data_IF_591823266562
#
_entry.id   IF_591823266562
#
_cell.length_a   1.000
_cell.length_b   1.000
_cell.length_c   1.000
_cell.angle_alpha   90.00
_cell.angle_beta   90.00
_cell.angle_gamma   90.00
#
_symmetry.space_group_name_H-M   'P 1'
#
loop_
_entity.id
_entity.type
_entity.pdbx_description
1 polymer ?
#
# COMPACT_ATOMS: atom_id res chain seq x y z
N UNK A 1 9.14 66.63 -2.63
CA UNK A 1 9.43 66.59 -1.03
C UNK A 1 8.17 66.14 -0.39
N UNK A 2 8.19 65.28 0.31
CA UNK A 2 7.58 65.02 1.83
C UNK A 2 6.83 63.68 1.36
N UNK A 3 7.96 62.36 1.50
CA UNK A 3 8.49 62.36 3.47
C UNK A 3 7.62 61.08 3.77
N UNK A 4 8.32 59.97 4.10
CA UNK A 4 7.24 58.72 5.05
C UNK A 4 6.59 59.20 6.48
N UNK A 5 5.54 58.39 6.56
CA UNK A 5 5.57 57.77 7.92
C UNK A 5 5.05 57.06 7.76
N UNK A 6 5.24 56.11 8.86
CA UNK A 6 4.87 54.40 9.35
C UNK A 6 3.89 54.46 9.90
N UNK A 7 3.06 53.52 9.76
CA UNK A 7 1.91 52.49 10.94
C UNK A 7 1.85 51.25 11.15
N UNK A 8 2.36 50.47 12.29
CA UNK A 8 2.55 49.05 12.06
C UNK A 8 1.34 49.33 13.49
N UNK A 9 -0.07 48.53 13.13
CA UNK A 9 -0.59 47.97 14.50
C UNK A 9 -1.49 46.74 13.48
N UNK A 10 -0.81 45.17 14.12
CA UNK A 10 -1.61 44.24 14.04
C UNK A 10 -2.94 43.79 15.35
N UNK A 11 -3.16 42.80 15.62
CA UNK A 11 -3.97 42.43 14.81
C UNK A 11 -5.50 42.38 15.33
N UNK A 12 -7.09 41.58 15.28
CA UNK A 12 -7.72 40.87 15.48
C UNK A 12 -9.07 41.09 14.53
N UNK A 13 -9.81 39.95 14.14
CA UNK A 13 -11.14 39.92 14.39
C UNK A 13 -12.03 40.15 13.18
N UNK A 14 -12.62 39.12 12.37
CA UNK A 14 -13.91 38.87 11.24
C UNK A 14 -14.01 39.89 10.03
N UNK A 15 -13.85 39.08 9.25
CA UNK A 15 -13.89 39.92 8.13
C UNK A 15 -15.54 39.61 7.96
N UNK A 16 -16.71 40.54 8.51
CA UNK A 16 -17.99 40.89 8.06
C UNK A 16 -17.96 41.05 6.30
N UNK A 17 -17.75 40.00 5.66
CA UNK A 17 -17.85 40.77 4.30
C UNK A 17 -19.45 41.08 4.22
N UNK A 18 -19.37 42.18 3.95
CA UNK A 18 -20.68 42.99 3.65
C UNK A 18 -21.23 42.44 2.01
N UNK A 19 -22.11 42.28 2.07
CA UNK A 19 -22.91 41.31 0.39
C UNK A 19 -23.52 42.63 -0.01
N UNK A 20 -22.49 43.47 -1.30
CA UNK A 20 -23.43 44.57 -1.73
C UNK A 20 -24.33 43.47 -2.48
N UNK A 21 -25.35 43.85 -2.62
CA UNK A 21 -26.50 43.56 -3.58
C UNK A 21 -26.25 43.16 -4.89
N UNK A 22 -26.21 42.21 -5.47
CA UNK A 22 -26.05 41.98 -7.08
C UNK A 22 -25.46 40.47 -7.32
N UNK A 23 -26.13 39.78 -7.92
CA UNK A 23 -25.58 38.38 -8.44
C UNK A 23 -25.81 37.11 -7.18
N UNK A 24 -27.21 37.13 -6.97
CA UNK A 24 -27.89 36.18 -6.30
C UNK A 24 -28.23 34.91 -6.92
N UNK A 25 -26.93 34.08 -7.93
CA UNK A 25 -27.28 32.84 -8.20
C UNK A 25 -26.11 31.73 -8.62
N UNK A 26 -25.10 32.55 -8.51
CA UNK A 26 -23.70 31.80 -8.85
C UNK A 26 -23.03 31.76 -7.71
N UNK A 27 -23.06 31.94 -6.48
CA UNK A 27 -22.50 31.72 -5.46
C UNK A 27 -22.93 30.30 -4.72
N UNK A 28 -23.89 29.70 -4.70
CA UNK A 28 -24.72 28.69 -4.01
C UNK A 28 -23.82 27.16 -4.93
N UNK A 29 -23.91 27.79 -6.21
CA UNK A 29 -23.68 26.66 -7.39
C UNK A 29 -21.75 25.93 -7.45
N UNK A 30 -20.85 27.20 -6.98
CA UNK A 30 -19.78 27.20 -6.94
C UNK A 30 -20.01 26.65 -5.51
N UNK A 31 -20.24 27.28 -4.31
CA UNK A 31 -20.65 25.84 -2.53
C UNK A 31 -20.49 24.72 -2.93
N UNK A 32 -21.98 24.31 -3.71
CA UNK A 32 -22.20 22.86 -4.09
C UNK A 32 -21.20 22.53 -4.73
N UNK A 33 -20.66 22.58 -5.45
CA UNK A 33 -19.45 21.86 -6.46
C UNK A 33 -18.17 21.94 -5.79
N UNK A 34 -17.87 22.43 -4.47
CA UNK A 34 -16.93 22.61 -4.01
C UNK A 34 -16.99 21.34 -3.11
N UNK A 35 -18.36 21.48 -2.07
CA UNK A 35 -19.08 20.44 -1.07
C UNK A 35 -19.14 18.67 -1.83
N UNK A 36 -19.56 18.99 -2.79
CA UNK A 36 -19.42 17.61 -3.65
C UNK A 36 -18.34 17.16 -4.27
N UNK A 37 -17.14 17.61 -4.50
CA UNK A 37 -16.20 17.70 -4.76
C UNK A 37 -15.36 17.49 -3.47
N UNK A 38 -14.98 17.80 -2.28
CA UNK A 38 -14.60 17.70 -1.00
C UNK A 38 -15.57 16.07 -0.69
N UNK A 39 -16.87 16.23 -0.69
CA UNK A 39 -17.66 14.72 -0.52
C UNK A 39 -16.85 13.67 -1.15
N UNK A 40 -16.17 14.09 -2.76
CA UNK A 40 -15.70 12.28 -3.39
C UNK A 40 -14.25 12.79 -3.11
N UNK A 41 -13.54 13.69 -3.04
CA UNK A 41 -11.98 13.16 -2.06
C UNK A 41 -12.40 13.14 -0.91
N UNK A 42 -13.08 12.86 -0.11
CA UNK A 42 -13.56 12.05 1.11
C UNK A 42 -13.55 10.58 1.19
N UNK A 43 -14.43 10.18 -0.06
CA UNK A 43 -14.58 9.02 -0.69
C UNK A 43 -13.22 8.01 -1.55
N UNK A 44 -12.45 9.09 -1.18
CA UNK A 44 -11.36 8.43 -2.26
C UNK A 44 -10.07 8.21 -1.27
N UNK A 45 -10.24 8.65 -0.14
CA UNK A 45 -9.14 8.24 1.38
C UNK A 45 -9.23 6.99 1.55
N UNK A 46 -8.60 5.86 1.76
CA UNK A 46 -9.01 4.74 2.99
C UNK A 46 -9.29 5.13 4.32
N UNK A 47 -10.69 4.76 4.29
CA UNK A 47 -11.03 4.78 6.27
C UNK A 47 -10.43 3.38 7.22
N UNK A 48 -9.27 4.04 7.59
CA UNK A 48 -8.09 3.11 8.40
C UNK A 48 -9.30 2.39 9.68
N UNK A 49 -10.24 3.56 10.10
CA UNK A 49 -11.18 3.41 11.09
C UNK A 49 -11.97 1.52 10.69
N UNK A 50 -12.45 1.59 9.55
CA UNK A 50 -13.26 0.77 8.86
C UNK A 50 -12.49 -0.42 8.41
N UNK A 51 -11.66 -0.42 7.86
CA UNK A 51 -10.85 -1.36 7.66
C UNK A 51 -10.10 -1.94 8.62
N UNK A 52 -9.09 -0.94 9.71
CA UNK A 52 -8.68 -1.70 10.79
C UNK A 52 -9.88 -2.80 11.53
N UNK A 53 -10.78 -2.91 11.58
CA UNK A 53 -12.02 -3.70 11.74
C UNK A 53 -11.90 -5.43 10.94
N UNK A 54 -11.30 -4.96 9.87
CA UNK A 54 -11.49 -6.30 8.52
C UNK A 54 -10.48 -7.31 9.56
N UNK A 55 -11.22 -8.53 9.22
CA UNK A 55 -9.87 -9.97 9.39
C UNK A 55 -9.10 -10.39 8.24
N UNK A 56 -7.89 -10.93 8.95
CA UNK A 56 -7.35 -11.54 8.50
C UNK A 56 -6.56 -12.54 8.95
N UNK A 57 -6.69 -14.22 8.22
CA UNK A 57 -6.54 -15.42 9.00
C UNK A 57 -4.84 -15.06 8.70
N UNK A 58 -3.58 -15.86 9.56
CA UNK A 58 -2.85 -16.24 9.08
C UNK A 58 -2.48 -17.10 8.62
N UNK A 59 -1.26 -17.32 7.63
CA UNK A 59 -0.69 -18.65 6.44
C UNK A 59 -0.43 -19.54 7.36
N UNK A 60 -0.07 -19.74 8.34
CA UNK A 60 1.27 -20.35 9.17
C UNK A 60 0.36 -21.00 10.65
N UNK A 61 -0.42 -20.40 11.19
CA UNK A 61 -1.52 -20.83 12.16
C UNK A 61 -2.77 -21.25 12.21
N UNK A 62 -3.30 -20.47 11.06
CA UNK A 62 -4.85 -19.98 11.10
C UNK A 62 -5.40 -18.90 12.07
N UNK A 63 -4.62 -18.18 12.68
CA UNK A 63 -5.05 -17.34 13.75
C UNK A 63 -5.57 -16.45 13.15
N UNK A 64 -6.86 -15.64 13.40
CA UNK A 64 -7.65 -14.61 12.99
C UNK A 64 -7.48 -13.76 13.65
N UNK A 65 -6.85 -12.37 12.99
CA UNK A 65 -6.58 -11.19 13.55
C UNK A 65 -7.57 -9.94 13.25
N UNK A 66 -8.00 -8.71 13.52
CA UNK A 66 -8.29 -7.46 13.37
C UNK A 66 -6.71 -6.82 12.08
N UNK A 67 -6.98 -6.16 11.77
CA UNK A 67 -6.15 -5.57 10.89
C UNK A 67 -5.33 -4.39 11.68
N UNK A 68 -6.27 -3.41 12.23
CA UNK A 68 -5.91 -2.67 13.76
C UNK A 68 -4.44 -2.96 14.39
N UNK A 69 -4.46 -4.31 14.77
CA UNK A 69 -3.42 -4.58 15.86
C UNK A 69 -2.02 -4.82 15.03
N UNK A 70 -2.02 -4.17 13.61
CA UNK A 70 -1.03 -4.25 13.20
C UNK A 70 -0.28 -2.92 13.38
N UNK A 71 -0.69 -1.91 13.06
CA UNK A 71 -0.44 -0.47 13.60
C UNK A 71 -0.81 -0.27 14.74
N UNK A 72 -0.95 -0.83 16.03
CA UNK A 72 -1.28 -0.19 17.12
C UNK A 72 -0.40 0.47 17.33
N UNK A 73 0.71 -0.17 17.54
CA UNK A 73 2.07 0.40 18.70
C UNK A 73 3.62 0.59 17.79
N UNK A 74 3.49 0.35 16.33
CA UNK A 74 4.30 0.16 15.38
C UNK A 74 3.82 1.11 13.80
N UNK A 75 5.35 1.02 13.31
CA UNK A 75 4.99 1.33 11.83
C UNK A 75 4.77 -0.32 11.38
N UNK A 76 4.00 0.18 10.27
CA UNK A 76 3.81 -1.14 9.21
C UNK A 76 3.34 -1.39 7.85
N UNK A 77 4.30 -1.76 7.33
CA UNK A 77 3.60 -2.09 5.62
C UNK A 77 3.18 -3.37 5.03
N UNK A 78 1.68 -3.28 4.88
CA UNK A 78 0.87 -4.10 4.45
C UNK A 78 0.91 -4.18 3.25
N UNK A 79 1.51 -5.25 2.14
CA UNK A 79 1.16 -5.64 0.64
C UNK A 79 -0.22 -6.87 0.45
N UNK A 80 -1.00 -6.10 -0.11
CA UNK A 80 -2.36 -6.72 -0.52
C UNK A 80 -1.69 -7.33 -2.00
N UNK A 81 -1.84 -8.50 -1.94
CA UNK A 81 -1.07 -9.82 -3.05
C UNK A 81 -2.72 -9.92 -3.98
N UNK A 82 -2.82 -9.97 -5.10
CA UNK A 82 -3.75 -10.06 -5.46
C UNK A 82 -3.92 -11.81 -6.08
N UNK A 83 -2.84 -12.69 -6.04
CA UNK A 83 -2.52 -13.97 -5.89
C UNK A 83 -1.15 -14.73 -5.74
N UNK A 84 -1.62 -15.22 -4.61
CA UNK A 84 0.02 -16.42 -4.30
C UNK A 84 0.62 -16.38 -5.80
N UNK A 85 -0.18 -17.35 -6.50
CA UNK A 85 0.49 -18.10 -7.52
C UNK A 85 1.04 -17.17 -8.99
N UNK A 86 0.79 -16.13 -8.92
CA UNK A 86 1.33 -14.91 -9.85
C UNK A 86 2.17 -14.36 -9.66
N UNK A 87 3.01 -14.88 -11.29
CA UNK A 87 4.55 -13.94 -11.14
C UNK A 87 4.96 -13.24 -10.73
N UNK A 88 3.81 -11.91 -11.30
CA UNK A 88 4.46 -10.49 -11.19
C UNK A 88 4.51 -10.24 -9.22
N UNK A 89 3.65 -10.79 -8.74
CA UNK A 89 3.14 -11.01 -7.28
C UNK A 89 4.41 -11.34 -6.44
N UNK A 90 5.03 -12.80 -7.09
CA UNK A 90 6.04 -13.28 -6.51
C UNK A 90 7.55 -12.14 -6.20
N UNK A 91 7.35 -11.68 -8.09
CA UNK A 91 8.29 -10.44 -8.04
C UNK A 91 8.51 -9.45 -7.33
N UNK A 92 7.63 -8.54 -7.08
CA UNK A 92 7.07 -7.94 -6.26
C UNK A 92 7.00 -8.25 -4.72
N UNK A 93 6.87 -9.54 -4.10
CA UNK A 93 7.73 -9.78 -2.62
C UNK A 93 9.10 -9.85 -2.95
N UNK A 94 9.61 -10.20 -3.88
CA UNK A 94 11.26 -11.09 -4.11
C UNK A 94 11.93 -9.56 -3.60
N UNK A 95 11.23 -8.17 -4.35
CA UNK A 95 11.66 -6.98 -4.35
C UNK A 95 11.87 -6.18 -3.16
N UNK A 96 10.40 -6.55 -2.62
CA UNK A 96 10.12 -6.05 -0.92
C UNK A 96 11.71 -6.31 -0.10
N UNK A 97 12.18 -7.98 -0.37
CA UNK A 97 13.02 -8.55 0.83
C UNK A 97 14.39 -7.65 0.27
N UNK A 98 14.47 -6.89 -0.87
CA UNK A 98 15.98 -5.91 -0.76
C UNK A 98 15.12 -5.20 0.28
N UNK A 99 14.55 -4.59 0.67
CA UNK A 99 14.98 -3.23 1.54
C UNK A 99 14.18 -4.36 2.99
N UNK A 100 13.56 -5.23 3.09
CA UNK A 100 13.39 -5.82 4.33
C UNK A 100 14.33 -5.78 5.43
N UNK A 101 15.41 -5.87 5.19
CA UNK A 101 16.50 -5.61 6.32
C UNK A 101 16.45 -4.08 6.87
N UNK A 102 16.17 -3.20 6.48
CA UNK A 102 15.93 -1.83 6.80
C UNK A 102 15.03 -1.37 7.35
N UNK A 103 13.82 -2.04 6.90
CA UNK A 103 12.77 -1.72 7.16
C UNK A 103 12.62 -2.52 8.82
N UNK A 104 13.41 -4.22 8.80
CA UNK A 104 13.28 -4.29 10.09
C UNK A 104 14.10 -3.80 11.07
N UNK A 105 15.39 -3.36 10.75
CA UNK A 105 16.59 -2.28 11.50
C UNK A 105 15.40 -1.18 12.20
N UNK A 106 14.66 -0.86 11.52
CA UNK A 106 13.70 0.48 11.88
C UNK A 106 12.52 0.25 13.07
N UNK A 107 12.50 -1.21 12.93
CA UNK A 107 10.93 -1.57 13.73
C UNK A 107 9.80 -1.19 12.99
N UNK A 108 9.75 -1.79 11.56
CA UNK A 108 9.04 -1.61 10.42
C UNK A 108 8.55 -3.19 10.34
N UNK A 109 7.23 -3.59 10.89
CA UNK A 109 6.61 -4.42 10.44
C UNK A 109 6.18 -4.89 9.36
N UNK A 110 7.01 -5.81 8.45
CA UNK A 110 6.29 -6.12 7.22
C UNK A 110 5.29 -7.48 7.24
N UNK A 111 3.95 -6.86 6.57
CA UNK A 111 2.43 -7.80 6.57
C UNK A 111 2.31 -8.14 5.19
N UNK A 112 2.12 -9.09 4.31
CA UNK A 112 1.26 -9.38 3.25
C UNK A 112 -0.05 -10.19 3.13
N UNK A 113 -1.11 -9.41 2.74
CA UNK A 113 -2.58 -10.47 2.90
C UNK A 113 -2.54 -10.74 1.01
N UNK A 114 -3.15 -12.01 0.84
CA UNK A 114 -3.69 -12.51 -0.30
C UNK A 114 -5.09 -12.61 -0.02
N UNK A 115 -5.88 -12.76 -1.01
CA UNK A 115 -6.78 -12.61 -1.22
C UNK A 115 -7.64 -13.74 -0.28
N UNK A 116 -7.06 -14.91 -0.90
CA UNK A 116 -7.70 -16.41 -0.47
C UNK A 116 -6.24 -17.16 0.27
N UNK A 117 -6.73 -18.50 1.00
CA UNK A 117 -5.39 -19.08 1.19
C UNK A 117 -5.07 -19.96 0.00
N UNK A 118 -6.17 -19.89 -0.89
CA UNK A 118 -4.87 -21.31 -2.36
C UNK A 118 -4.39 -20.47 -2.59
N UNK A 119 -3.18 -21.98 -2.63
CA UNK A 119 -1.88 -21.04 -3.28
C UNK A 119 -1.14 -20.23 -2.42
N UNK A 120 -1.35 -19.93 -0.96
CA UNK A 120 -0.52 -19.53 0.19
C UNK A 120 0.63 -20.36 0.88
N UNK A 121 0.36 -21.54 0.73
CA UNK A 121 1.63 -22.78 1.34
C UNK A 121 3.10 -22.68 -0.12
N UNK A 122 2.66 -22.87 -1.32
CA UNK A 122 3.59 -22.60 -2.20
C UNK A 122 4.27 -21.50 -2.30
N UNK A 123 3.57 -19.94 -1.58
CA UNK A 123 4.13 -18.57 -1.64
C UNK A 123 5.21 -18.89 -0.32
N UNK A 124 4.72 -19.29 0.93
CA UNK A 124 5.57 -19.61 1.88
C UNK A 124 6.84 -20.65 1.74
N UNK A 125 6.53 -21.70 1.16
CA UNK A 125 7.72 -22.98 0.68
C UNK A 125 8.56 -22.04 -0.22
N UNK A 126 8.32 -21.49 -1.35
CA UNK A 126 9.17 -20.70 -2.32
C UNK A 126 10.00 -18.89 -1.71
N UNK A 127 9.43 -18.73 -0.32
CA UNK A 127 10.19 -17.89 0.72
C UNK A 127 10.26 -16.93 -0.25
N UNK A 128 9.17 -16.00 -0.56
CA UNK A 128 9.18 -15.07 -1.88
C UNK A 128 8.92 -13.88 -0.68
N UNK A 129 8.52 -13.77 0.50
CA UNK A 129 7.92 -12.77 1.27
C UNK A 129 8.65 -12.97 2.82
N UNK A 130 10.13 -12.06 3.02
CA UNK A 130 10.36 -11.61 4.64
C UNK A 130 9.41 -11.66 5.95
N UNK A 131 8.69 -11.20 5.58
CA UNK A 131 7.33 -10.81 6.64
C UNK A 131 6.56 -11.44 7.03
N UNK A 132 5.05 -11.13 7.69
CA UNK A 132 4.21 -12.56 8.14
C UNK A 132 3.46 -12.14 7.15
N UNK A 133 2.58 -13.73 6.54
CA UNK A 133 1.87 -13.96 5.72
C UNK A 133 0.07 -14.07 6.02
N UNK A 134 -0.31 -13.59 5.66
CA UNK A 134 -2.14 -13.35 6.07
C UNK A 134 -2.96 -13.56 4.60
N UNK A 135 -4.02 -13.66 5.01
CA UNK A 135 -5.00 -14.08 3.81
C UNK A 135 -6.34 -13.38 4.47
N UNK A 136 -7.56 -12.47 3.43
CA UNK A 136 -8.59 -11.83 3.94
C UNK A 136 -9.88 -13.27 4.37
N UNK A 137 -10.21 -12.53 4.92
CA UNK A 137 -11.27 -13.51 5.83
C UNK A 137 -12.99 -13.20 4.81
N UNK A 138 -12.43 -12.00 4.17
CA UNK A 138 -13.53 -11.74 2.84
C UNK A 138 -12.87 -10.96 2.30
N UNK A 139 -13.91 -10.93 1.31
CA UNK A 139 -13.62 -10.22 -0.23
C UNK A 139 -13.78 -8.89 -0.15
N UNK A 140 -14.46 -8.30 1.05
CA UNK A 140 -15.20 -6.87 1.41
C UNK A 140 -14.19 -6.19 2.14
N UNK A 141 -12.52 -6.82 1.90
CA UNK A 141 -11.42 -6.23 3.29
C UNK A 141 -10.87 -5.38 1.64
N UNK A 142 -10.70 -5.76 0.32
CA UNK A 142 -10.19 -5.53 -0.81
C UNK A 142 -11.03 -4.16 -1.46
N UNK A 143 -12.55 -4.85 -1.09
CA UNK A 143 -13.55 -3.69 -1.56
C UNK A 143 -13.20 -2.49 -0.82
N UNK A 144 -13.25 -2.83 0.28
CA UNK A 144 -13.03 -1.28 1.69
C UNK A 144 -12.04 -0.40 1.33
N UNK A 145 -11.06 -1.25 0.92
CA UNK A 145 -9.78 -0.70 0.08
C UNK A 145 -9.64 0.03 -1.29
N UNK A 146 -10.73 -0.08 -1.90
CA UNK A 146 -10.76 0.06 -3.37
C UNK A 146 -10.03 -0.38 -4.53
N UNK A 147 -9.88 -1.98 -3.92
CA UNK A 147 -9.07 -2.01 -4.92
C UNK A 147 -9.81 -2.59 -5.89
N UNK A 148 -9.60 -2.60 -7.25
CA UNK A 148 -10.73 -2.33 -8.45
C UNK A 148 -10.51 -4.08 -8.57
N UNK A 149 -11.41 -4.31 -9.54
CA UNK A 149 -11.90 -5.79 -10.30
C UNK A 149 -11.68 -5.47 -11.77
N UNK A 150 -10.83 -5.41 -12.13
CA UNK A 150 -10.90 -5.88 -13.85
C UNK A 150 -11.04 -7.10 -14.31
N UNK A 151 -11.70 -6.70 -15.61
CA UNK A 151 -12.05 -7.88 -16.48
C UNK A 151 -10.71 -8.65 -16.70
N UNK A 152 -10.89 -9.60 -17.20
CA UNK A 152 -9.79 -10.33 -17.41
C UNK A 152 -9.11 -9.85 -19.16
N UNK A 153 -9.93 -9.34 -19.54
CA UNK A 153 -9.47 -9.23 -21.30
C UNK A 153 -8.57 -7.82 -20.33
N UNK A 154 -8.96 -6.87 -19.90
CA UNK A 154 -8.46 -6.05 -19.29
C UNK A 154 -6.82 -6.07 -18.85
N UNK A 155 -6.69 -7.17 -17.86
CA UNK A 155 -5.72 -7.72 -17.37
C UNK A 155 -5.10 -8.25 -18.36
N UNK A 156 -5.22 -9.28 -19.29
CA UNK A 156 -4.43 -9.63 -20.38
C UNK A 156 -4.52 -8.63 -21.45
N UNK A 157 -4.98 -7.36 -21.67
CA UNK A 157 -4.29 -6.33 -22.21
C UNK A 157 -3.39 -5.67 -21.80
N UNK A 158 -3.11 -5.64 -20.47
CA UNK A 158 -2.05 -4.76 -19.44
C UNK A 158 -1.06 -5.97 -19.50
N UNK A 159 -0.71 -7.11 -20.15
CA UNK A 159 0.61 -8.13 -19.73
C UNK A 159 1.27 -7.64 -21.08
N UNK A 160 0.95 -7.15 -22.12
CA UNK A 160 1.03 -6.50 -23.64
C UNK A 160 2.06 -5.26 -23.44
N UNK A 161 1.56 -4.80 -22.61
CA UNK A 161 2.57 -3.58 -22.21
C UNK A 161 3.77 -3.58 -21.29
N UNK A 162 4.79 -2.48 -22.03
CA UNK A 162 6.38 -2.57 -21.73
C UNK A 162 6.48 -3.29 -20.61
N UNK A 163 5.84 -2.50 -19.20
CA UNK A 163 6.54 -2.34 -17.99
C UNK A 163 5.96 -3.94 -17.45
N UNK A 164 4.61 -4.38 -17.76
CA UNK A 164 4.88 -5.91 -17.79
C UNK A 164 5.82 -7.22 -18.50
N UNK A 165 5.81 -6.77 -19.81
CA UNK A 165 6.85 -7.32 -20.41
C UNK A 165 8.28 -7.61 -19.56
N UNK A 166 8.55 -6.11 -19.26
CA UNK A 166 10.07 -6.25 -18.33
C UNK A 166 9.97 -6.38 -17.05
N UNK A 167 8.84 -6.62 -16.78
CA UNK A 167 8.47 -7.66 -14.92
C UNK A 167 8.32 -9.46 -15.50
N UNK A 168 7.76 -9.48 -16.84
CA UNK A 168 8.07 -10.97 -16.73
C UNK A 168 9.17 -11.10 -17.11
N UNK A 169 10.19 -10.67 -17.90
CA UNK A 169 11.67 -11.27 -17.96
C UNK A 169 11.96 -11.17 -16.70
N UNK A 170 12.72 -10.14 -16.02
CA UNK A 170 13.06 -10.23 -14.91
C UNK A 170 12.31 -11.35 -13.58
N UNK A 171 11.46 -11.58 -13.80
CA UNK A 171 10.84 -12.70 -12.70
C UNK A 171 11.13 -13.73 -13.43
N UNK A 172 11.28 -14.35 -14.54
CA UNK A 172 11.71 -15.49 -15.31
C UNK A 172 13.09 -15.46 -15.10
N UNK A 173 13.49 -14.73 -15.07
CA UNK A 173 15.23 -14.41 -15.14
C UNK A 173 15.65 -14.83 -13.87
N UNK A 174 14.50 -14.48 -12.09
CA UNK A 174 14.34 -15.34 -11.06
C UNK A 174 13.97 -16.33 -10.67
N UNK A 175 14.07 -17.31 -11.76
CA UNK A 175 12.99 -18.59 -11.70
C UNK A 175 11.41 -18.66 -11.23
N UNK A 176 11.22 -17.35 -11.51
CA UNK A 176 9.60 -17.16 -10.46
C UNK A 176 8.93 -17.78 -12.09
N UNK A 177 8.09 -19.20 -11.10
CA UNK A 177 6.89 -19.36 -12.24
C UNK A 177 5.79 -19.00 -11.53
N UNK A 178 4.39 -18.57 -12.73
CA UNK A 178 3.38 -18.30 -12.26
C UNK A 178 1.94 -19.72 -12.72
N UNK A 179 1.01 -19.67 -11.54
CA UNK A 179 0.07 -21.09 -11.83
C UNK A 179 -1.31 -20.15 -12.31
N UNK A 180 -1.86 -20.84 -12.86
CA UNK A 180 -3.54 -20.37 -13.20
C UNK A 180 -4.22 -20.54 -12.15
N UNK A 181 -3.91 -20.50 -11.23
CA UNK A 181 -4.93 -21.12 -9.99
C UNK A 181 -5.93 -19.42 -9.23
N UNK A 182 -7.22 -19.19 -8.79
CA UNK A 182 -7.97 -18.39 -7.92
C UNK A 182 -8.20 -17.00 -9.05
N UNK A 183 -8.12 -16.39 -8.40
CA UNK A 183 -8.96 -15.21 -9.26
C UNK A 183 -8.16 -14.11 -9.56
N UNK A 184 -8.63 -13.92 -11.40
CA UNK A 184 -7.45 -13.09 -12.32
C UNK A 184 -7.85 -11.50 -12.07
N UNK A 185 -8.93 -11.52 -11.58
CA UNK A 185 -9.29 -10.13 -12.06
C UNK A 185 -9.49 -9.25 -10.46
N UNK A 186 -8.93 -9.05 -9.39
CA UNK A 186 -9.05 -9.00 -8.59
C UNK A 186 -7.67 -8.21 -8.16
N UNK A 187 -7.57 -6.80 -8.21
CA UNK A 187 -6.12 -6.20 -8.01
C UNK A 187 -5.34 -5.78 -6.56
N UNK A 188 -4.59 -5.56 -6.15
CA UNK A 188 -3.98 -5.31 -5.33
C UNK A 188 -3.36 -4.54 -4.38
N UNK A 189 -2.71 -3.85 -3.82
CA UNK A 189 -2.08 -2.36 -3.28
C UNK A 189 -1.05 -2.48 -2.24
N UNK A 190 -1.02 -1.14 -1.61
CA UNK A 190 -0.39 -1.37 -0.53
C UNK A 190 -0.73 -0.26 0.52
N UNK A 191 -0.31 -0.31 1.68
CA UNK A 191 -1.34 0.66 2.79
C UNK A 191 0.00 0.22 4.00
N UNK A 192 0.66 1.58 3.78
CA UNK A 192 1.79 1.96 4.75
C UNK A 192 0.84 2.59 6.28
N UNK A 193 1.20 2.51 7.30
CA UNK A 193 0.16 3.20 8.40
C UNK A 193 1.57 2.93 9.50
N UNK A 194 1.37 3.93 10.11
CA UNK A 194 1.84 4.97 11.37
C UNK A 194 1.18 4.37 12.99
N UNK A 195 1.71 4.13 13.45
CA UNK A 195 1.22 3.87 15.04
C UNK A 195 0.16 4.58 15.23
N UNK A 196 -0.71 4.17 15.88
CA UNK A 196 -1.92 4.70 16.02
C UNK A 196 -3.11 5.39 14.93
N UNK A 197 -3.03 4.25 13.65
CA UNK A 197 -3.73 4.19 12.42
C UNK A 197 -2.88 5.35 11.74
N UNK A 198 -2.10 6.27 11.96
CA UNK A 198 -1.70 7.63 11.13
C UNK A 198 -1.43 6.62 9.37
N UNK A 199 -2.25 6.97 8.26
CA UNK A 199 -2.31 6.79 7.00
C UNK A 199 -1.38 7.65 6.74
N UNK A 200 0.37 7.10 6.19
CA UNK A 200 1.72 7.30 5.23
C UNK A 200 1.29 7.41 4.20
N UNK A 201 0.71 5.94 3.42
CA UNK A 201 1.05 5.97 1.98
C UNK A 201 -0.10 4.97 1.70
N UNK A 202 -1.29 5.00 0.71
CA UNK A 202 -1.74 4.50 -0.31
C UNK A 202 -1.54 3.85 -1.21
N UNK A 203 -1.36 2.89 -1.86
CA UNK A 203 -0.89 2.47 -3.48
C UNK A 203 -2.18 1.58 -4.06
N UNK A 204 -2.60 1.79 -4.74
CA UNK A 204 -3.65 0.88 -5.51
C UNK A 204 -3.02 0.68 -7.13
N UNK A 205 -3.02 -0.75 -7.25
CA UNK A 205 -2.67 -1.22 -8.11
C UNK A 205 -3.47 -1.13 -9.58
N UNK A 206 -2.93 -0.31 -10.60
CA UNK A 206 -3.66 -0.25 -12.08
C UNK A 206 -3.68 -1.14 -12.83
N UNK A 207 -2.57 -2.25 -12.59
CA UNK A 207 -2.69 -3.43 -13.36
C UNK A 207 -2.03 -4.62 -12.81
N UNK A 208 -1.73 -5.55 -13.28
CA UNK A 208 -1.16 -6.78 -12.79
C UNK A 208 0.75 -6.51 -12.20
N UNK A 209 1.09 -5.75 -13.13
CA UNK A 209 2.51 -5.50 -13.15
C UNK A 209 2.95 -4.33 -12.35
N UNK A 210 1.82 -3.41 -12.17
CA UNK A 210 2.30 -2.75 -11.22
C UNK A 210 2.19 -2.57 -9.37
N UNK A 211 3.17 -1.87 -8.90
CA UNK A 211 3.68 -2.16 -8.04
C UNK A 211 4.43 -0.86 -7.15
N UNK A 212 4.14 -0.97 -5.83
CA UNK A 212 4.74 0.21 -4.94
C UNK A 212 6.14 0.33 -4.88
N UNK A 213 7.22 1.15 -5.90
CA UNK A 213 8.59 0.65 -5.85
C UNK A 213 8.64 0.74 -3.65
N UNK A 214 9.93 0.07 -4.08
CA UNK A 214 11.19 0.39 -3.25
C UNK A 214 11.52 1.58 -2.35
N UNK A 215 11.63 2.63 -2.67
CA UNK A 215 12.22 4.03 -2.45
C UNK A 215 11.34 4.65 -2.21
N UNK A 216 9.53 4.39 -2.93
CA UNK A 216 8.51 5.29 -2.35
C UNK A 216 8.08 4.60 -0.46
N UNK A 217 8.73 3.39 -0.26
CA UNK A 217 7.90 2.53 0.68
C UNK A 217 9.10 3.28 1.70
N UNK A 218 10.30 3.31 1.42
CA UNK A 218 11.35 3.68 2.40
C UNK A 218 10.96 5.45 2.80
N UNK A 219 10.39 5.98 1.52
CA UNK A 219 10.24 7.74 1.89
C UNK A 219 9.01 7.94 2.71
N UNK A 220 8.20 7.22 2.38
CA UNK A 220 6.84 6.92 3.52
C UNK A 220 7.10 6.73 4.91
N UNK A 221 8.21 6.26 5.34
CA UNK A 221 8.97 6.16 6.96
C UNK A 221 9.92 6.66 7.00
N UNK A 222 10.18 7.79 6.23
CA UNK A 222 12.05 8.29 6.27
C UNK A 222 12.92 7.99 6.22
N UNK A 223 12.89 7.23 5.64
CA UNK A 223 14.35 6.09 5.75
C UNK A 223 15.26 6.03 4.32
N UNK A 224 14.74 7.33 3.46
CA UNK A 224 15.27 7.25 2.25
C UNK A 224 16.84 7.44 1.83
N UNK A 225 17.48 7.79 3.09
CA UNK A 225 19.33 7.71 2.99
C UNK A 225 19.87 5.92 3.44
N UNK A 226 18.87 5.28 4.12
CA UNK A 226 19.47 4.20 4.15
C UNK A 226 19.16 3.19 3.34
N UNK A 227 18.50 3.67 2.15
CA UNK A 227 18.70 2.98 1.09
C UNK A 227 19.91 3.29 -0.14
N UNK A 228 20.77 1.56 -0.38
CA UNK A 228 21.72 1.90 -1.24
C UNK A 228 21.47 0.52 -2.58
N UNK A 229 21.94 1.42 -3.80
CA UNK A 229 21.63 0.03 -4.83
C UNK A 229 22.82 -1.11 -4.64
N UNK A 230 23.34 -0.82 -3.69
CA UNK A 230 24.01 -2.26 -3.73
C UNK A 230 23.13 -3.50 -2.73
N UNK A 231 21.99 -2.90 -2.34
CA UNK A 231 21.17 -3.59 -1.55
C UNK A 231 20.39 -4.38 -2.45
N UNK A 232 19.20 -3.90 -3.72
CA UNK A 232 18.93 -4.28 -4.75
C UNK A 232 19.90 -5.96 -5.09
N UNK A 233 21.12 -5.91 -4.83
CA UNK A 233 22.29 -6.87 -5.82
C UNK A 233 22.51 -7.92 -4.68
N UNK A 234 22.16 -7.68 -3.52
CA UNK A 234 22.48 -8.83 -2.72
C UNK A 234 21.18 -10.05 -2.96
N UNK A 235 22.21 -11.26 -3.08
CA UNK A 235 21.72 -12.36 -3.00
C UNK A 235 21.21 -12.86 -1.72
N UNK A 236 20.44 -13.14 -1.52
CA UNK A 236 19.46 -13.68 -0.23
C UNK A 236 20.19 -14.73 0.26
N UNK A 237 21.13 -14.39 1.38
CA UNK A 237 21.69 -15.81 2.10
C UNK A 237 20.87 -16.70 2.22
N UNK A 238 20.75 -17.81 2.22
CA UNK A 238 19.99 -18.74 2.81
C UNK A 238 20.37 -19.04 4.09
N UNK A 239 20.23 -17.78 5.11
CA UNK A 239 20.73 -18.06 6.66
C UNK A 239 20.07 -18.88 6.93
N UNK A 240 20.39 -20.10 7.29
CA UNK A 240 19.49 -21.58 8.06
C UNK A 240 19.46 -21.15 9.30
N UNK A 241 18.80 -20.52 10.06
CA UNK A 241 18.60 -20.17 11.94
C UNK A 241 18.14 -21.75 11.96
N UNK A 242 19.42 -23.02 12.39
CA UNK A 242 19.17 -23.73 12.97
C UNK A 242 19.05 -23.81 14.33
N UNK A 243 18.00 -23.99 14.97
CA UNK A 243 17.65 -23.96 16.72
C UNK A 243 18.13 -25.45 16.51
N UNK A 244 19.38 -25.74 17.27
CA UNK A 244 19.81 -26.36 18.24
C UNK A 244 19.55 -26.37 19.35
N UNK A 245 18.14 -26.88 19.44
CA UNK A 245 17.81 -27.71 20.93
C UNK A 245 18.29 -28.41 20.86
N UNK A 246 19.11 -28.11 22.58
CA UNK A 246 20.15 -29.82 22.96
C UNK A 246 19.02 -30.07 24.26
N UNK A 247 18.77 -31.35 23.99
CA UNK A 247 18.46 -31.91 26.03
C UNK A 247 19.52 -31.29 26.98
#
# INVERSE_FOLDING_TARGET
SNRFSFGKVSPLNSETVILRCGRLSYFSTIFMFKIQFYKNIIKMTTDLSVIGTHKVKSVLNGQSVELKTFWQDQNVAIIFFRRWGCMLCRLWAKELGEIAPVLHKNGIKMVGVGVEEAGSKEFVEGKFFDGDLYYAEELSTYQALNFKRFNVVSILASLFWKQSRDAIFKGRAMGLSGDTKGDWGQVGGALLVGPGGKLLREFRQTGPADHLPNEEILKAFGLEAEYTPEMANQKRDDTQCSTEVKP
#
